data_IF_511504412588
#
_entry.id   IF_511504412588
#
_cell.length_a   1.000
_cell.length_b   1.000
_cell.length_c   1.000
_cell.angle_alpha   90.00
_cell.angle_beta   90.00
_cell.angle_gamma   90.00
#
_symmetry.space_group_name_H-M   'P 1'
#
loop_
_entity.id
_entity.type
_entity.pdbx_description
1 polymer ?
#
# COMPACT_ATOMS: atom_id res chain seq x y z
N UNK A 1 26.87 12.64 10.08
CA UNK A 1 26.45 11.88 8.52
C UNK A 1 24.90 12.35 8.74
N UNK A 2 24.18 13.32 8.00
CA UNK A 2 22.24 13.34 7.91
C UNK A 2 21.85 11.82 7.69
N UNK A 3 20.45 12.15 8.87
CA UNK A 3 19.72 11.06 8.53
C UNK A 3 19.04 10.97 7.30
N UNK A 4 18.65 9.74 6.71
CA UNK A 4 17.91 9.29 6.08
C UNK A 4 16.18 9.91 5.79
N UNK A 5 15.99 10.46 5.20
CA UNK A 5 14.57 11.34 5.11
C UNK A 5 13.69 10.02 4.52
N UNK A 6 12.31 9.90 5.13
CA UNK A 6 10.95 9.05 5.03
C UNK A 6 10.71 9.98 3.93
N UNK A 7 10.51 8.87 2.32
CA UNK A 7 9.25 9.30 1.50
C UNK A 7 7.90 9.46 1.81
N UNK A 8 7.38 10.69 1.95
CA UNK A 8 6.12 10.68 2.45
C UNK A 8 5.27 10.48 1.71
N UNK A 9 5.05 10.56 -0.02
CA UNK A 9 4.13 9.68 -0.54
C UNK A 9 4.23 8.24 -0.42
N UNK A 10 4.89 7.64 -0.04
CA UNK A 10 5.01 5.90 0.18
C UNK A 10 4.60 5.87 1.54
N UNK A 11 5.00 6.74 2.21
CA UNK A 11 4.52 6.80 4.01
C UNK A 11 3.03 7.12 4.02
N UNK A 12 2.53 7.54 3.46
CA UNK A 12 0.64 7.74 3.08
C UNK A 12 -0.20 7.00 2.72
N UNK A 13 0.59 6.00 1.57
CA UNK A 13 0.02 4.94 0.94
C UNK A 13 0.08 3.65 1.30
N UNK A 14 1.50 3.19 2.07
CA UNK A 14 1.95 1.84 2.50
C UNK A 14 1.77 2.11 3.56
N UNK A 15 1.10 0.77 4.78
CA UNK A 15 1.14 0.35 5.89
C UNK A 15 1.86 -1.11 6.09
N UNK A 16 2.93 -0.96 7.47
CA UNK A 16 3.60 -1.96 7.65
C UNK A 16 3.01 -2.81 8.48
N UNK A 17 2.65 -3.83 8.98
CA UNK A 17 2.48 -4.72 9.94
C UNK A 17 3.23 -5.31 11.06
N UNK A 18 3.43 -5.34 12.25
CA UNK A 18 4.29 -5.64 13.46
C UNK A 18 4.52 -6.53 12.60
N UNK A 19 4.16 -7.98 11.89
CA UNK A 19 5.49 -8.41 11.78
C UNK A 19 6.17 -8.10 9.88
N UNK A 20 6.56 -6.61 9.58
CA UNK A 20 7.13 -6.01 9.03
C UNK A 20 6.55 -6.47 7.25
N UNK A 21 5.30 -6.90 7.23
CA UNK A 21 4.82 -6.77 5.86
C UNK A 21 4.02 -5.64 5.63
N UNK A 22 3.96 -5.41 4.07
CA UNK A 22 3.93 -4.27 3.20
C UNK A 22 2.19 -4.34 3.10
N UNK A 23 1.55 -3.46 3.11
CA UNK A 23 0.01 -3.69 2.77
C UNK A 23 0.00 -2.08 2.11
N UNK A 24 -1.10 -2.37 0.81
CA UNK A 24 -1.14 -1.37 0.25
C UNK A 24 -2.67 -1.67 -0.12
N UNK A 25 -3.92 -0.53 -0.44
CA UNK A 25 -5.05 -0.72 -0.83
C UNK A 25 -4.90 -0.91 -2.25
N UNK A 26 -6.11 -1.83 -2.47
CA UNK A 26 -6.71 -1.98 -4.17
C UNK A 26 -7.14 -1.36 -4.87
N UNK A 27 -6.23 -1.26 -6.27
CA UNK A 27 -6.33 -0.02 -7.07
C UNK A 27 -8.04 -0.65 -7.54
N UNK A 28 -8.22 0.72 -8.49
CA UNK A 28 -9.73 0.69 -8.98
C UNK A 28 -11.21 0.83 -8.22
N UNK A 29 -10.77 1.72 -6.73
CA UNK A 29 -11.54 1.92 -6.35
C UNK A 29 -12.30 3.51 -5.71
N UNK A 30 -11.42 4.02 -6.50
CA UNK A 30 -11.57 5.75 -7.05
C UNK A 30 -12.73 5.77 -7.83
N UNK A 31 -12.98 5.29 -9.02
CA UNK A 31 -14.33 5.65 -9.74
C UNK A 31 -14.92 4.31 -10.56
N UNK A 32 -15.91 5.17 -11.17
CA UNK A 32 -16.45 4.10 -12.03
C UNK A 32 -17.18 2.88 -11.73
N UNK A 33 -17.61 3.16 -10.09
CA UNK A 33 -18.02 2.12 -9.18
C UNK A 33 -19.57 1.56 -9.65
N UNK A 34 -20.33 2.50 -10.02
CA UNK A 34 -22.08 2.30 -10.40
C UNK A 34 -22.12 1.06 -11.45
N UNK A 35 -21.24 0.66 -12.51
CA UNK A 35 -21.19 -0.34 -13.35
C UNK A 35 -20.37 -1.52 -12.41
N UNK A 36 -20.24 -1.39 -11.43
CA UNK A 36 -18.97 -3.10 -10.44
C UNK A 36 -20.07 -3.60 -9.84
N UNK A 37 -20.27 -4.64 -9.66
CA UNK A 37 -20.97 -5.44 -8.77
C UNK A 37 -20.87 -5.44 -7.38
N UNK A 38 -21.69 -5.37 -6.74
CA UNK A 38 -21.54 -4.85 -5.05
C UNK A 38 -20.27 -6.18 -4.89
N UNK A 39 -20.16 -7.53 -5.68
CA UNK A 39 -19.37 -8.20 -4.64
C UNK A 39 -17.89 -8.03 -5.25
N UNK A 40 -17.68 -7.13 -5.92
CA UNK A 40 -16.43 -6.48 -6.18
C UNK A 40 -15.74 -5.01 -5.73
N UNK A 41 -16.86 -4.59 -5.77
CA UNK A 41 -16.66 -3.23 -4.81
C UNK A 41 -16.63 -3.37 -3.18
N UNK A 42 -16.77 -4.46 -2.57
CA UNK A 42 -17.32 -4.49 -1.54
C UNK A 42 -15.49 -5.24 -0.92
N UNK A 43 -14.80 -6.13 -1.91
CA UNK A 43 -13.75 -6.52 -2.05
C UNK A 43 -12.01 -5.32 -2.06
N UNK A 44 -12.88 -3.90 -2.46
CA UNK A 44 -11.94 -2.84 -2.20
C UNK A 44 -11.55 -2.18 -0.85
N UNK A 45 -12.30 -2.71 0.24
CA UNK A 45 -12.14 -2.15 1.52
C UNK A 45 -11.03 -2.81 2.24
N UNK A 46 -10.39 -3.61 1.72
CA UNK A 46 -9.80 -5.04 1.93
C UNK A 46 -8.22 -4.22 1.83
N UNK A 47 -7.20 -4.35 2.56
CA UNK A 47 -5.87 -4.18 2.21
C UNK A 47 -5.08 -5.56 1.78
N UNK A 48 -4.42 -5.53 0.65
CA UNK A 48 -4.05 -6.21 0.38
C UNK A 48 -2.08 -6.47 0.64
N UNK A 49 -1.66 -7.14 0.82
CA UNK A 49 0.38 -7.34 0.59
C UNK A 49 0.75 -7.12 -0.38
N UNK A 50 1.83 -6.18 -0.39
CA UNK A 50 2.89 -5.94 -1.66
C UNK A 50 3.10 -6.85 -2.27
N UNK A 51 3.40 -7.11 -3.79
CA UNK A 51 3.88 -8.07 -4.60
C UNK A 51 5.19 -8.28 -4.38
N UNK A 52 5.80 -9.24 -4.31
CA UNK A 52 7.25 -9.44 -3.67
C UNK A 52 8.36 -9.31 -4.95
N UNK A 53 8.10 -8.46 -5.64
CA UNK A 53 9.14 -7.73 -6.78
C UNK A 53 8.92 -6.79 -6.27
N UNK A 54 8.01 -5.73 -5.97
CA UNK A 54 7.91 -4.11 -5.08
C UNK A 54 8.37 -4.29 -3.67
N UNK A 55 8.79 -5.29 -3.09
CA UNK A 55 9.02 -5.59 -1.54
C UNK A 55 10.43 -4.46 -1.41
N UNK A 56 11.11 -4.92 -2.31
CA UNK A 56 12.48 -4.30 -1.86
C UNK A 56 12.90 -2.82 -2.32
N UNK A 57 11.86 -2.29 -3.09
CA UNK A 57 12.12 -1.13 -3.32
C UNK A 57 11.41 -0.06 -2.14
N UNK A 58 10.08 -0.27 -2.31
CA UNK A 58 9.25 -0.04 -1.11
C UNK A 58 9.44 0.31 0.07
N UNK A 59 10.55 -1.14 1.03
CA UNK A 59 11.06 -0.94 2.19
C UNK A 59 12.03 0.22 1.94
N UNK A 60 13.07 -0.03 1.05
CA UNK A 60 14.23 1.34 0.83
C UNK A 60 13.46 3.16 1.45
N UNK A 61 12.35 2.96 1.00
CA UNK A 61 12.07 4.02 0.81
C UNK A 61 11.26 4.82 1.91
N UNK A 62 11.44 3.55 3.01
CA UNK A 62 10.52 3.63 4.39
C UNK A 62 11.80 2.98 5.42
N UNK A 63 12.39 3.95 5.52
CA UNK A 63 13.58 3.96 6.74
C UNK A 63 13.34 3.63 7.92
N UNK A 64 12.31 4.18 8.18
CA UNK A 64 12.03 4.02 9.82
C UNK A 64 10.73 3.56 10.07
N UNK A 65 9.94 2.80 8.94
CA UNK A 65 8.46 2.76 9.09
C UNK A 65 7.41 3.68 8.46
#
# INVERSE_FOLDING_TARGET
MPKLKTHKGAKARIHITGSGKLLRRKRMSSHLRRKKPTKVTRKYSDKMAVDGADYKRLHRMLPYG
#
